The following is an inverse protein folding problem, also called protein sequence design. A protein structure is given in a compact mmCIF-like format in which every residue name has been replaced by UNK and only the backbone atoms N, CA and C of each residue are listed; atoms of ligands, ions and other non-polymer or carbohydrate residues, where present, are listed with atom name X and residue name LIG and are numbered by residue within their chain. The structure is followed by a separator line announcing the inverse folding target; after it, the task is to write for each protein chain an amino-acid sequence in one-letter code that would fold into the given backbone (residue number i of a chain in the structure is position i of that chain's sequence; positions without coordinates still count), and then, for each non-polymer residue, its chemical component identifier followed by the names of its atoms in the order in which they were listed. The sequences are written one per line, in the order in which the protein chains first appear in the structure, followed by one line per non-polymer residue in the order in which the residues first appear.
data_IF_097753430149
#
_entry.id   IF_097753430149
#
_cell.length_a   1.000
_cell.length_b   1.000
_cell.length_c   1.000
_cell.angle_alpha   90.00
_cell.angle_beta   90.00
_cell.angle_gamma   90.00
#
_symmetry.space_group_name_H-M   'P 1'
#
loop_
_entity.id
_entity.type
_entity.pdbx_description
1 polymer ?
#
# COMPACT_ATOMS: atom_id res chain seq x y z
N UNK A 1 4.17 -16.38 -19.62
CA UNK A 1 4.66 -15.73 -18.60
C UNK A 1 3.41 -15.15 -17.72
N UNK A 2 3.20 -15.27 -16.66
CA UNK A 2 1.70 -14.48 -16.23
C UNK A 2 2.61 -13.61 -15.23
N UNK A 3 2.37 -12.19 -15.25
CA UNK A 3 2.44 -11.17 -14.54
C UNK A 3 1.59 -10.90 -13.86
N UNK A 4 0.62 -11.81 -13.09
CA UNK A 4 -0.50 -12.17 -11.87
C UNK A 4 0.26 -12.84 -10.74
N UNK A 5 1.31 -13.72 -10.90
CA UNK A 5 1.92 -14.47 -10.27
C UNK A 5 2.66 -13.40 -8.89
N UNK A 6 1.40 -14.04 -7.66
CA UNK A 6 2.50 -13.26 -6.33
C UNK A 6 3.64 -13.22 -6.01
N UNK A 7 4.19 -12.29 -5.95
CA UNK A 7 5.56 -12.21 -5.97
C UNK A 7 5.90 -11.23 -4.44
N UNK A 8 5.29 -11.95 -3.55
CA UNK A 8 5.18 -10.77 -2.02
C UNK A 8 5.66 -12.33 -1.33
N UNK A 9 6.41 -12.18 -0.19
CA UNK A 9 6.39 -13.32 0.95
C UNK A 9 5.45 -12.96 2.03
N UNK A 10 4.88 -14.29 2.35
CA UNK A 10 3.49 -13.58 3.62
C UNK A 10 3.72 -12.50 4.42
N UNK A 11 4.90 -12.38 4.86
CA UNK A 11 5.74 -11.57 5.69
C UNK A 11 5.73 -9.66 5.54
N UNK A 12 5.90 -10.11 4.27
CA UNK A 12 6.02 -8.97 3.52
C UNK A 12 4.65 -8.29 3.22
N UNK A 13 3.56 -9.33 3.00
CA UNK A 13 2.32 -9.13 2.60
C UNK A 13 1.47 -8.46 4.11
N UNK A 14 2.28 -9.04 5.23
CA UNK A 14 1.36 -8.27 6.51
C UNK A 14 1.88 -7.06 6.59
N UNK A 15 3.12 -7.03 7.07
CA UNK A 15 3.70 -5.52 6.91
C UNK A 15 2.96 -4.45 6.12
N UNK A 16 2.71 -4.89 4.56
CA UNK A 16 2.05 -3.79 3.99
C UNK A 16 0.67 -3.86 3.87
N UNK A 17 -0.13 -4.94 4.67
CA UNK A 17 -1.30 -4.78 5.39
C UNK A 17 -1.47 -3.59 6.64
N UNK A 18 -1.03 -3.55 7.17
CA UNK A 18 -0.68 -3.21 8.40
C UNK A 18 -0.99 -1.42 8.07
N UNK A 19 0.56 -1.12 7.24
CA UNK A 19 0.68 0.28 6.45
C UNK A 19 -0.31 0.85 5.53
N UNK A 20 -0.97 -0.33 5.01
CA UNK A 20 -2.04 0.22 4.19
C UNK A 20 -3.00 0.67 5.24
N UNK A 21 -3.52 -0.22 6.63
CA UNK A 21 -4.70 0.36 7.70
C UNK A 21 -4.15 2.06 8.57
N UNK A 22 -2.92 2.00 8.55
CA UNK A 22 -2.15 2.95 8.92
C UNK A 22 -2.65 3.98 8.42
N UNK A 23 -2.33 4.01 7.07
CA UNK A 23 -2.54 5.16 6.09
C UNK A 23 -4.33 5.33 6.03
N UNK A 24 -4.61 4.67 5.49
CA UNK A 24 -6.43 4.80 5.97
C UNK A 24 -6.80 5.20 7.28
N UNK A 25 -6.48 4.95 8.71
CA UNK A 25 -6.62 5.51 10.07
C UNK A 25 -6.27 7.37 9.97
N UNK A 26 -5.10 7.58 9.21
CA UNK A 26 -4.43 8.80 9.04
C UNK A 26 -5.17 9.56 8.17
N UNK A 27 -5.51 8.59 6.94
CA UNK A 27 -6.40 9.28 6.28
C UNK A 27 -7.47 10.28 7.14
N UNK A 28 -8.35 9.43 7.65
CA UNK A 28 -9.81 9.61 7.86
C UNK A 28 -9.19 10.70 9.16
N UNK A 29 -8.35 10.46 10.11
CA UNK A 29 -7.89 11.66 10.98
C UNK A 29 -7.80 12.74 10.22
N UNK A 30 -6.66 12.72 9.31
CA UNK A 30 -6.36 13.93 8.36
C UNK A 30 -8.00 15.00 8.21
N UNK A 31 -8.90 14.56 7.06
CA UNK A 31 -10.25 14.96 6.75
C UNK A 31 -10.77 15.36 7.95
N UNK A 32 -10.58 14.91 9.35
CA UNK A 32 -11.92 14.99 10.50
C UNK A 32 -10.93 16.84 11.33
N UNK A 33 -9.67 16.96 10.87
CA UNK A 33 -8.72 17.86 10.88
C UNK A 33 -8.80 19.32 10.07
N UNK A 34 -9.78 18.48 8.81
CA UNK A 34 -9.84 19.63 7.90
C UNK A 34 -9.25 20.01 6.84
N UNK A 35 -7.86 18.59 6.72
CA UNK A 35 -6.89 19.11 5.59
C UNK A 35 -7.34 18.03 4.47
N UNK A 36 -7.44 18.87 3.93
CA UNK A 36 -8.48 17.88 2.72
C UNK A 36 -6.96 17.23 1.20
N UNK A 37 -6.67 18.37 1.43
CA UNK A 37 -5.18 17.81 0.64
C UNK A 37 -4.45 16.32 0.91
N UNK A 38 -4.03 16.82 2.37
CA UNK A 38 -3.25 15.54 2.94
C UNK A 38 -4.37 14.33 3.09
N UNK A 39 -5.42 14.56 3.80
CA UNK A 39 -6.41 13.53 3.34
C UNK A 39 -6.42 12.57 1.67
N UNK A 40 -6.72 13.38 0.86
CA UNK A 40 -6.44 12.35 -0.59
C UNK A 40 -5.17 11.76 -1.01
N UNK A 41 -4.05 12.21 -0.47
CA UNK A 41 -2.86 11.81 -0.71
C UNK A 41 -2.79 10.59 0.05
N UNK A 42 -2.93 10.66 1.55
CA UNK A 42 -2.96 9.46 2.02
C UNK A 42 -4.36 8.48 2.03
N UNK A 43 -5.33 8.87 1.62
CA UNK A 43 -6.16 7.87 0.64
C UNK A 43 -6.02 6.82 -0.17
N UNK A 44 -5.41 8.09 -1.24
CA UNK A 44 -4.47 7.00 -2.24
C UNK A 44 -3.60 6.66 -2.19
N UNK A 45 -2.96 6.59 -0.96
CA UNK A 45 -1.76 5.54 -0.70
C UNK A 45 -1.91 4.76 -0.22
N UNK A 46 -3.35 4.82 0.46
CA UNK A 46 -3.84 3.30 1.43
C UNK A 46 -4.25 2.30 0.28
N UNK A 47 -5.07 2.79 -1.24
CA UNK A 47 -5.87 2.42 -2.06
C UNK A 47 -4.64 1.38 -2.65
N UNK A 48 -3.79 2.07 -2.86
CA UNK A 48 -2.18 1.53 -3.43
C UNK A 48 -1.74 0.26 -2.40
N UNK A 49 -1.49 0.31 -1.56
CA UNK A 49 -1.29 -0.50 -0.39
C UNK A 49 -2.21 -1.62 -0.38
N UNK A 50 -3.74 -1.43 -0.17
CA UNK A 50 -4.66 -2.46 -0.44
C UNK A 50 -4.64 -3.41 -1.51
N UNK A 51 -4.47 -2.43 -3.14
CA UNK A 51 -4.28 -3.45 -4.16
C UNK A 51 -3.10 -4.21 -4.31
N UNK A 52 -2.05 -3.98 -3.16
CA UNK A 52 -0.94 -4.19 -3.22
C UNK A 52 -1.01 -5.29 -2.43
N UNK A 53 -1.51 -5.58 -1.01
CA UNK A 53 -1.87 -6.17 -0.25
C UNK A 53 -2.86 -6.98 -0.68
N UNK A 54 -3.85 -6.98 -1.27
CA UNK A 54 -5.04 -7.93 -1.75
C UNK A 54 -4.50 -8.87 -3.14
N UNK A 55 -3.79 -8.18 -3.90
CA UNK A 55 -2.88 -9.43 -5.05
C UNK A 55 -1.61 -10.03 -4.45
N UNK A 56 -1.35 -9.74 -3.21
CA UNK A 56 -0.07 -10.32 -3.31
C UNK A 56 1.36 -9.86 -4.18
N UNK A 57 0.97 -8.84 -4.92
CA UNK A 57 1.61 -8.01 -6.00
C UNK A 57 2.07 -7.08 -5.72
N UNK A 58 3.76 -6.81 -5.57
CA UNK A 58 4.20 -5.62 -5.50
C UNK A 58 4.59 -4.69 -6.93
N UNK A 59 3.83 -3.57 -7.12
CA UNK A 59 4.72 -3.19 -7.88
C UNK A 59 6.21 -2.61 -8.11
N UNK A 60 6.75 -2.10 -7.05
CA UNK A 60 8.07 -1.87 -7.25
C UNK A 60 8.77 -3.11 -7.72
N UNK A 61 8.68 -4.36 -7.13
CA UNK A 61 9.49 -5.46 -7.36
C UNK A 61 8.94 -5.96 -8.93
N UNK A 62 7.76 -5.72 -9.31
CA UNK A 62 7.53 -6.24 -10.80
C UNK A 62 7.76 -5.05 -11.85
N UNK A 63 8.39 -4.03 -11.27
CA UNK A 63 9.12 -3.02 -11.80
C UNK A 63 10.90 -3.39 -12.10
N UNK A 64 11.08 -4.05 -11.08
CA UNK A 64 12.41 -4.96 -10.63
C UNK A 64 13.60 -3.97 -10.54
N UNK A 65 12.28 -2.96 -9.13
CA UNK A 65 12.89 -1.90 -8.21
C UNK A 65 14.00 -3.15 -7.18
N UNK A 66 15.29 -3.64 -7.28
CA UNK A 66 15.86 -4.43 -6.49
C UNK A 66 15.54 -3.07 -5.04
N UNK A 67 14.93 -3.58 -3.97
CA UNK A 67 14.68 -2.90 -2.67
C UNK A 67 15.82 -4.04 -1.98
N UNK A 68 17.22 -2.98 -1.80
CA UNK A 68 18.36 -3.95 -0.57
C UNK A 68 17.93 -3.75 0.51
N UNK A 69 16.68 -4.73 1.21
CA UNK A 69 16.67 -5.30 2.22
C UNK A 69 16.93 -6.31 2.82
#
# INVERSE_FOLDING_TARGET
MSFWRPNIDTRGRIIRGIMTVILAAAAFFALRKGIEWLAVILAISALVGLVETVRGWCLLRACKIKTRF
#
